data_IF_247967786708
#
_entry.id   IF_247967786708
#
_cell.length_a   1.000
_cell.length_b   1.000
_cell.length_c   1.000
_cell.angle_alpha   90.00
_cell.angle_beta   90.00
_cell.angle_gamma   90.00
#
_symmetry.space_group_name_H-M   'P 1'
#
loop_
_entity.id
_entity.type
_entity.pdbx_description
1 polymer ?
#
# COMPACT_ATOMS: atom_id res chain seq x y z
N UNK A 1 8.94 -2.62 -5.38
CA UNK A 1 8.29 -3.62 -5.87
C UNK A 1 9.07 -4.85 -5.00
N UNK A 2 10.49 -5.16 -5.17
CA UNK A 2 10.96 -5.70 -4.24
C UNK A 2 11.57 -5.56 -3.24
N UNK A 3 11.01 -4.54 -2.60
CA UNK A 3 11.30 -4.51 -1.20
C UNK A 3 9.88 -4.87 -0.78
N UNK A 4 9.11 -4.71 -1.18
CA UNK A 4 7.70 -5.22 -0.15
C UNK A 4 7.88 -6.85 -0.53
N UNK A 5 8.38 -7.33 -1.65
CA UNK A 5 8.59 -9.05 -1.94
C UNK A 5 8.95 -9.30 -1.00
N UNK A 6 10.68 -8.92 -0.99
CA UNK A 6 11.74 -9.41 0.15
C UNK A 6 10.76 -9.18 1.69
N UNK A 7 10.16 -8.08 2.07
CA UNK A 7 9.16 -8.12 2.81
C UNK A 7 8.58 -8.81 3.74
N UNK A 8 7.82 -9.49 2.66
CA UNK A 8 6.62 -10.13 2.18
C UNK A 8 7.23 -11.71 2.20
N UNK A 9 8.30 -12.48 2.14
CA UNK A 9 9.10 -13.40 2.50
C UNK A 9 9.42 -13.73 4.08
N UNK A 10 10.39 -12.61 4.07
CA UNK A 10 10.69 -12.03 5.70
C UNK A 10 9.50 -12.43 6.88
N UNK A 11 8.19 -12.35 6.56
CA UNK A 11 7.30 -11.59 7.20
C UNK A 11 6.67 -13.48 7.53
N UNK A 12 6.63 -14.27 5.94
CA UNK A 12 6.21 -15.62 5.81
C UNK A 12 7.31 -16.59 7.25
N UNK A 13 8.31 -16.16 6.97
CA UNK A 13 9.48 -17.40 8.03
C UNK A 13 9.75 -15.93 8.90
N UNK A 14 9.13 -15.69 9.40
CA UNK A 14 9.41 -14.73 11.20
C UNK A 14 9.57 -15.89 11.87
N UNK A 15 10.76 -15.87 12.97
CA UNK A 15 10.74 -17.04 13.92
C UNK A 15 10.09 -16.17 15.13
N UNK A 16 10.14 -14.78 15.45
CA UNK A 16 9.50 -14.42 16.88
C UNK A 16 8.19 -12.93 15.99
N UNK A 17 7.95 -13.22 17.13
CA UNK A 17 6.96 -11.67 16.64
C UNK A 17 7.28 -9.92 16.66
N UNK A 18 8.59 -9.77 16.81
CA UNK A 18 9.27 -8.52 17.13
C UNK A 18 10.00 -8.64 15.43
N UNK A 19 10.55 -9.91 14.93
CA UNK A 19 10.52 -10.05 13.62
C UNK A 19 10.03 -9.84 12.79
N UNK A 20 8.73 -10.12 13.29
CA UNK A 20 7.32 -9.90 12.21
C UNK A 20 7.11 -8.83 11.73
N UNK A 21 6.98 -8.12 13.20
CA UNK A 21 6.53 -6.50 13.36
C UNK A 21 7.98 -5.88 12.07
N UNK A 22 8.97 -5.93 12.28
CA UNK A 22 10.17 -5.53 12.08
C UNK A 22 9.98 -5.45 10.17
N UNK A 23 9.58 -6.96 9.56
CA UNK A 23 8.94 -7.08 8.45
C UNK A 23 7.91 -6.08 7.60
N UNK A 24 6.56 -6.49 8.78
CA UNK A 24 5.65 -5.76 8.49
C UNK A 24 5.90 -4.13 8.25
N UNK A 25 6.93 -3.26 9.02
CA UNK A 25 6.92 -2.05 8.92
C UNK A 25 7.85 -1.89 7.27
N UNK A 26 9.02 -2.64 7.05
CA UNK A 26 9.28 -2.93 5.91
C UNK A 26 8.01 -3.06 4.75
N UNK A 27 7.41 -3.57 5.02
CA UNK A 27 6.46 -3.70 3.92
C UNK A 27 5.42 -2.48 3.82
N UNK A 28 5.01 -2.11 4.96
CA UNK A 28 4.11 -1.11 5.21
C UNK A 28 4.87 0.59 3.88
N UNK A 29 6.40 0.42 4.35
CA UNK A 29 6.98 1.79 3.40
C UNK A 29 7.47 0.97 2.13
N UNK A 30 7.19 0.27 1.99
CA UNK A 30 7.20 -0.47 0.63
C UNK A 30 6.38 -0.10 0.06
N UNK A 31 4.76 -0.65 0.50
CA UNK A 31 3.70 -0.17 -0.10
C UNK A 31 3.41 1.08 -0.50
N UNK A 32 3.77 1.89 0.55
CA UNK A 32 3.45 3.48 0.24
C UNK A 32 4.24 3.71 -0.73
N UNK A 33 5.28 3.61 -1.12
CA UNK A 33 6.28 3.89 -2.49
C UNK A 33 5.82 3.08 -3.45
N UNK A 34 5.08 2.15 -3.71
CA UNK A 34 4.13 1.71 -4.50
C UNK A 34 3.18 2.65 -5.27
N UNK A 35 2.37 2.66 -4.23
CA UNK A 35 1.00 3.62 -4.15
C UNK A 35 1.62 4.66 -5.07
N UNK A 36 2.43 5.23 -4.45
CA UNK A 36 3.18 6.78 -4.87
C UNK A 36 3.34 6.44 -6.42
N UNK A 37 4.23 5.66 -6.74
CA UNK A 37 4.58 5.31 -8.02
C UNK A 37 3.85 5.18 -8.76
N UNK A 38 2.77 4.36 -9.04
CA UNK A 38 1.26 3.78 -9.46
C UNK A 38 1.00 5.30 -9.65
N UNK A 39 0.74 6.36 -9.25
CA UNK A 39 0.11 7.63 -9.13
C UNK A 39 0.39 8.39 -9.95
N UNK A 40 2.26 8.38 -10.03
CA UNK A 40 2.68 8.63 -10.40
C UNK A 40 3.24 8.41 -12.00
N UNK A 41 2.85 7.05 -12.21
CA UNK A 41 2.98 6.56 -13.71
C UNK A 41 0.92 6.90 -14.47
N UNK A 42 0.20 6.95 -13.42
CA UNK A 42 -1.09 7.68 -14.10
C UNK A 42 -1.49 9.02 -14.75
N UNK A 43 -0.43 9.38 -14.02
CA UNK A 43 -0.36 11.06 -14.45
C UNK A 43 0.74 11.03 -15.56
N UNK A 44 1.88 10.50 -15.57
CA UNK A 44 2.66 10.14 -16.64
C UNK A 44 1.78 9.57 -18.12
N UNK A 45 1.13 8.56 -17.78
CA UNK A 45 0.33 8.51 -19.11
C UNK A 45 -0.88 8.77 -19.12
N UNK A 46 -1.63 9.70 -18.87
CA UNK A 46 -3.49 10.61 -18.98
C UNK A 46 -2.70 11.39 -19.10
N UNK A 47 -3.35 12.36 -19.63
CA UNK A 47 -4.01 13.57 -19.25
C UNK A 47 -5.01 13.84 -18.15
N UNK A 48 -5.06 15.08 -17.04
CA UNK A 48 -6.16 14.95 -15.86
C UNK A 48 -6.98 14.02 -15.65
N UNK A 49 -8.04 14.72 -16.54
CA UNK A 49 -9.66 14.00 -16.83
C UNK A 49 -9.73 12.41 -16.87
N UNK A 50 -8.89 11.81 -17.83
CA UNK A 50 -8.61 10.65 -18.26
C UNK A 50 -7.94 9.55 -16.76
N UNK A 51 -6.89 10.54 -16.48
CA UNK A 51 -6.05 9.52 -15.35
C UNK A 51 -6.74 9.80 -13.98
N UNK A 52 -8.05 11.02 -13.79
CA UNK A 52 -8.79 11.05 -12.29
C UNK A 52 -9.89 9.86 -13.02
N UNK A 53 -10.52 9.26 -14.12
CA UNK A 53 -11.34 8.50 -14.53
C UNK A 53 -10.62 6.89 -14.19
N UNK A 54 -9.48 6.90 -14.45
CA UNK A 54 -8.28 5.79 -14.13
C UNK A 54 -7.82 6.02 -12.78
N UNK A 55 -7.97 6.49 -12.11
CA UNK A 55 -7.77 6.51 -10.44
C UNK A 55 -8.74 5.94 -9.92
N UNK A 56 -10.09 6.33 -10.33
CA UNK A 56 -11.60 5.98 -9.83
C UNK A 56 -11.78 4.68 -10.10
N UNK A 57 -11.36 4.05 -11.53
CA UNK A 57 -11.78 2.98 -11.87
C UNK A 57 -10.66 1.85 -10.52
N UNK A 58 -9.34 1.98 -10.73
CA UNK A 58 -8.55 1.68 -9.56
C UNK A 58 -8.82 1.65 -8.14
N UNK A 59 -9.39 2.58 -7.66
CA UNK A 59 -10.08 2.34 -6.17
C UNK A 59 -11.34 1.81 -5.79
N UNK A 60 -12.23 1.57 -7.25
CA UNK A 60 -13.39 0.85 -7.07
C UNK A 60 -12.99 -0.94 -6.70
N UNK A 61 -11.90 -0.94 -7.93
CA UNK A 61 -11.68 -2.10 -8.10
C UNK A 61 -10.87 -2.35 -6.57
N UNK A 62 -9.92 -1.53 -5.46
CA UNK A 62 -9.50 -1.40 -3.94
C UNK A 62 -10.62 -1.96 -3.41
N UNK A 63 -11.55 -1.19 -3.41
CA UNK A 63 -12.94 -1.71 -2.57
C UNK A 63 -13.56 -3.13 -2.67
N UNK A 64 -13.62 -3.37 -3.96
CA UNK A 64 -14.00 -5.11 -4.53
C UNK A 64 -13.10 -6.10 -3.86
N UNK A 65 -11.93 -5.60 -4.05
CA UNK A 65 -10.97 -6.26 -3.36
C UNK A 65 -10.73 -6.50 -2.05
N UNK A 66 -10.86 -5.45 -1.08
CA UNK A 66 -10.98 -5.10 0.27
C UNK A 66 -12.36 -5.98 0.78
N UNK A 67 -13.36 -6.30 0.07
CA UNK A 67 -14.21 -7.12 0.49
C UNK A 67 -14.27 -8.64 0.17
N UNK A 68 -13.42 -8.91 -1.17
CA UNK A 68 -13.18 -10.47 -0.93
C UNK A 68 -12.12 -11.05 -0.27
N UNK A 69 -10.81 -10.08 0.08
CA UNK A 69 -9.70 -10.63 0.56
C UNK A 69 -10.25 -11.05 1.50
N UNK A 70 -10.73 -10.10 2.74
CA UNK A 70 -11.26 -10.65 4.10
C UNK A 70 -11.72 -11.85 4.43
N UNK A 71 -12.81 -12.38 3.83
CA UNK A 71 -13.06 -13.87 3.87
C UNK A 71 -12.34 -14.79 3.24
N UNK A 72 -11.54 -14.35 1.92
CA UNK A 72 -10.70 -15.33 1.46
C UNK A 72 -9.36 -15.80 2.81
N UNK A 73 -9.13 -14.43 3.18
CA UNK A 73 -7.59 -14.54 4.22
C UNK A 73 -8.40 -15.42 5.46
N UNK A 74 -9.50 -15.49 5.94
CA UNK A 74 -10.28 -15.56 6.80
C UNK A 74 -9.59 -17.55 6.85
N UNK A 75 -10.40 -17.85 5.25
CA UNK A 75 -10.58 -19.14 5.20
C UNK A 75 -9.28 -19.72 5.07
N UNK A 76 -8.46 -19.41 4.83
CA UNK A 76 -6.81 -18.97 4.37
C UNK A 76 -5.74 -20.11 6.05
N UNK A 77 -6.73 -18.82 7.05
CA UNK A 77 -5.61 -18.59 8.00
C UNK A 77 -6.96 -20.02 9.05
N UNK A 78 -7.80 -20.58 8.60
CA UNK A 78 -8.39 -21.33 9.30
C UNK A 78 -8.19 -22.69 8.78
N UNK A 79 -7.55 -22.87 7.26
CA UNK A 79 -7.09 -24.67 6.81
C UNK A 79 -6.17 -24.80 6.90
N UNK A 80 -5.01 -24.06 6.77
CA UNK A 80 -3.62 -23.80 6.69
C UNK A 80 -3.10 -22.96 7.22
N UNK A 81 -3.44 -22.12 8.68
CA UNK A 81 -2.74 -21.96 9.68
C UNK A 81 -2.59 -20.26 9.13
N UNK A 82 -2.04 -19.27 9.84
CA UNK A 82 -1.87 -17.43 9.51
C UNK A 82 -0.50 -17.54 8.34
N UNK A 83 0.43 -18.63 8.82
CA UNK A 83 0.92 -18.51 7.33
C UNK A 83 0.74 -18.40 5.86
N UNK A 84 0.10 -19.20 6.06
CA UNK A 84 -0.23 -19.48 4.69
C UNK A 84 -1.06 -17.60 4.07
N UNK A 85 -1.23 -17.14 4.63
CA UNK A 85 -2.12 -15.97 4.56
C UNK A 85 -0.73 -15.27 3.90
N UNK A 86 0.35 -15.22 4.74
CA UNK A 86 1.93 -14.28 4.85
C UNK A 86 2.31 -14.70 3.24
N UNK A 87 1.88 -16.14 2.73
CA UNK A 87 2.81 -16.84 1.66
C UNK A 87 1.68 -16.83 0.06
N UNK A 88 0.27 -16.48 0.66
CA UNK A 88 -0.21 -16.30 -0.44
C UNK A 88 -0.15 -14.77 -0.86
N UNK A 89 0.35 -13.90 0.16
CA UNK A 89 0.85 -12.32 -0.31
C UNK A 89 2.17 -12.00 -0.52
N UNK A 90 2.95 -13.28 -0.36
CA UNK A 90 4.42 -13.11 -1.10
C UNK A 90 3.88 -13.67 -3.01
N UNK A 91 2.59 -14.57 -2.90
CA UNK A 91 3.08 -15.48 -3.89
C UNK A 91 2.56 -14.11 -5.23
N UNK A 92 1.18 -13.30 -4.28
CA UNK A 92 0.86 -11.86 -4.82
C UNK A 92 1.76 -10.89 -5.35
N UNK A 93 2.66 -11.31 -4.19
CA UNK A 93 3.90 -9.58 -4.81
C UNK A 93 4.88 -10.51 -5.90
N UNK A 94 5.45 -11.31 -5.82
CA UNK A 94 6.00 -12.21 -6.36
C UNK A 94 5.68 -12.22 -8.41
N UNK A 95 4.32 -12.48 -8.52
CA UNK A 95 3.59 -12.06 -9.42
C UNK A 95 3.56 -11.18 -10.09
N UNK A 96 3.23 -9.76 -8.97
CA UNK A 96 2.76 -8.64 -9.54
C UNK A 96 4.45 -7.77 -9.95
N UNK A 97 5.46 -8.42 -9.46
CA UNK A 97 6.62 -8.43 -9.41
C UNK A 97 7.09 -8.50 -10.99
N UNK A 98 6.87 -9.67 -11.54
CA UNK A 98 6.77 -10.46 -12.84
C UNK A 98 6.20 -9.52 -13.66
N UNK A 99 4.84 -9.17 -13.41
CA UNK A 99 4.29 -8.63 -14.55
C UNK A 99 4.96 -7.44 -14.89
N UNK A 100 5.66 -6.36 -13.89
CA UNK A 100 5.96 -4.89 -13.90
C UNK A 100 6.98 -5.18 -14.38
N UNK A 101 7.73 -6.05 -14.03
CA UNK A 101 8.68 -6.60 -14.63
C UNK A 101 9.03 -6.26 -16.42
N UNK A 102 8.44 -7.49 -16.87
CA UNK A 102 8.05 -8.34 -17.85
C UNK A 102 6.80 -7.07 -19.51
N UNK A 103 5.77 -6.25 -18.22
CA UNK A 103 4.80 -5.66 -19.66
C UNK A 103 4.84 -4.27 -18.87
N UNK A 104 5.49 -3.65 -17.94
CA UNK A 104 5.43 -1.85 -18.06
C UNK A 104 7.05 -1.46 -17.92
N UNK A 105 6.78 -0.90 -19.58
CA UNK A 105 7.69 0.10 -19.85
C UNK A 105 7.82 1.30 -19.54
N UNK A 106 9.50 1.88 -19.55
CA UNK A 106 9.74 2.86 -18.49
C UNK A 106 8.73 4.06 -18.98
N UNK A 107 8.11 4.70 -17.76
CA UNK A 107 6.95 5.30 -18.35
C UNK A 107 7.18 7.27 -18.44
N UNK A 108 9.10 7.29 -17.29
CA UNK A 108 9.36 8.60 -17.52
C UNK A 108 10.28 9.24 -18.82
N UNK A 109 9.69 9.98 -19.34
CA UNK A 109 10.22 10.02 -20.52
C UNK A 109 11.47 11.64 -19.92
N UNK A 110 11.52 12.31 -19.37
CA UNK A 110 12.69 13.19 -18.78
C UNK A 110 12.97 12.58 -17.55
N UNK A 111 14.48 12.13 -17.44
CA UNK A 111 15.25 11.82 -16.02
C UNK A 111 15.72 13.13 -15.78
N UNK A 112 15.70 13.32 -14.88
CA UNK A 112 16.57 14.28 -13.91
C UNK A 112 17.23 13.73 -12.96
N UNK A 113 18.72 14.21 -13.34
CA UNK A 113 19.65 13.25 -12.62
C UNK A 113 19.99 13.80 -11.48
N UNK A 114 19.60 15.40 -11.27
CA UNK A 114 20.13 16.19 -9.76
C UNK A 114 19.32 15.79 -8.76
N UNK A 115 17.48 15.02 -9.31
CA UNK A 115 16.80 15.04 -8.79
C UNK A 115 16.56 14.04 -7.55
N UNK A 116 17.55 13.08 -7.16
CA UNK A 116 18.27 12.13 -6.06
C UNK A 116 19.63 13.00 -5.70
N UNK A 117 19.97 14.03 -5.66
CA UNK A 117 20.88 15.11 -5.03
C UNK A 117 20.50 14.74 -3.78
N UNK A 118 20.87 14.74 -2.49
CA UNK A 118 20.38 15.53 -1.16
C UNK A 118 19.72 16.60 -1.13
N UNK A 119 20.66 17.63 -1.22
CA UNK A 119 20.43 19.26 -1.48
C UNK A 119 19.11 18.77 -2.12
N UNK A 120 18.76 18.82 -3.13
CA UNK A 120 17.60 19.39 -4.02
C UNK A 120 16.30 18.62 -3.49
N UNK A 121 16.72 17.21 -3.08
CA UNK A 121 15.45 16.55 -2.37
C UNK A 121 15.20 17.30 -0.96
N UNK A 122 16.04 17.41 -0.21
CA UNK A 122 15.76 18.41 1.09
C UNK A 122 14.85 19.97 1.16
N UNK A 123 16.03 20.52 -0.24
CA UNK A 123 15.35 21.95 -0.95
C UNK A 123 13.37 21.68 -1.20
N UNK A 124 13.40 20.89 -1.90
CA UNK A 124 12.22 20.08 -2.50
C UNK A 124 11.02 19.85 -1.53
N UNK A 125 11.55 19.14 -0.07
CA UNK A 125 10.83 18.62 0.58
C UNK A 125 10.47 19.83 1.56
N UNK A 126 11.33 20.95 1.75
CA UNK A 126 10.82 22.05 3.00
C UNK A 126 9.48 22.66 2.01
N UNK A 127 9.97 22.74 0.85
CA UNK A 127 8.91 23.65 -0.19
C UNK A 127 7.59 23.45 0.06
N UNK A 128 7.60 21.68 -0.35
CA UNK A 128 6.37 21.11 0.03
C UNK A 128 5.74 21.22 1.53
N UNK A 129 6.48 21.07 2.20
CA UNK A 129 5.78 21.16 3.77
C UNK A 129 5.44 22.72 4.37
N UNK A 130 6.17 23.73 3.65
CA UNK A 130 5.94 24.74 3.31
C UNK A 130 4.57 25.29 3.36
N UNK A 131 3.80 24.10 2.07
CA UNK A 131 2.65 25.17 1.30
C UNK A 131 1.62 24.75 2.55
N UNK A 132 0.78 25.22 2.74
CA UNK A 132 -0.70 25.42 3.09
C UNK A 132 -1.45 24.27 2.69
N UNK A 133 -1.60 24.50 1.29
CA UNK A 133 -2.50 23.07 0.89
C UNK A 133 -2.11 21.85 0.57
N UNK A 134 -0.27 21.54 1.20
CA UNK A 134 -0.03 20.36 1.51
C UNK A 134 -0.67 20.05 3.15
N UNK A 135 -0.39 20.88 4.17
CA UNK A 135 -1.24 20.41 5.25
C UNK A 135 -3.04 20.48 5.04
N UNK A 136 -3.18 21.15 4.37
CA UNK A 136 -4.88 21.34 3.93
C UNK A 136 -5.50 19.35 3.75
N UNK A 137 -4.58 19.46 2.69
CA UNK A 137 -5.20 18.06 2.18
C UNK A 137 -4.58 16.56 2.83
N UNK A 138 -2.83 16.60 3.72
CA UNK A 138 -3.07 15.74 4.56
C UNK A 138 -3.72 15.52 5.42
N UNK A 139 -3.72 16.56 6.81
CA UNK A 139 -4.76 16.52 7.32
C UNK A 139 -6.24 15.64 7.01
N UNK A 140 -6.61 15.99 5.85
CA UNK A 140 -7.91 15.79 5.43
C UNK A 140 -7.80 14.28 4.88
N UNK A 141 -7.04 13.75 4.52
CA UNK A 141 -6.54 12.34 4.27
C UNK A 141 -6.10 11.65 5.27
N UNK A 142 -5.62 12.25 6.20
CA UNK A 142 -4.95 11.24 7.66
C UNK A 142 -6.31 11.10 8.83
N UNK A 143 -7.56 12.08 8.33
CA UNK A 143 -8.48 12.11 9.66
C UNK A 143 -9.64 10.86 8.74
N UNK A 144 -9.68 10.82 7.25
CA UNK A 144 -10.13 9.73 6.52
C UNK A 144 -10.25 8.53 6.97
N UNK A 145 -8.64 8.62 6.65
CA UNK A 145 -8.11 7.16 7.01
C UNK A 145 -7.64 6.67 8.15
N UNK A 146 -7.75 7.43 9.15
CA UNK A 146 -7.48 7.57 10.70
C UNK A 146 -8.56 6.92 10.93
N UNK A 147 -10.17 7.34 10.94
CA UNK A 147 -11.27 6.94 10.44
C UNK A 147 -11.92 5.71 10.35
N UNK A 148 -11.14 5.21 9.35
CA UNK A 148 -11.63 4.00 8.92
C UNK A 148 -10.59 3.08 9.01
N UNK A 149 -9.36 3.02 9.38
CA UNK A 149 -8.42 2.05 10.66
C UNK A 149 -9.18 2.11 11.72
N UNK A 150 -9.12 3.30 12.17
CA UNK A 150 -9.65 2.79 13.81
C UNK A 150 -11.35 2.04 13.62
N UNK A 151 -12.07 2.43 12.86
CA UNK A 151 -13.37 1.83 13.07
C UNK A 151 -12.92 -0.13 12.44
N UNK A 152 -12.21 -0.30 11.25
CA UNK A 152 -11.78 -1.82 11.36
C UNK A 152 -10.78 -2.23 12.23
N UNK A 153 -10.48 -1.48 13.04
CA UNK A 153 -9.56 -2.18 14.39
C UNK A 153 -10.41 -2.76 15.35
N UNK A 154 -12.10 -1.41 15.52
CA UNK A 154 -12.31 -1.85 16.72
C UNK A 154 -13.54 -2.92 16.62
N UNK A 155 -13.84 -2.56 15.03
CA UNK A 155 -15.23 -3.08 14.74
C UNK A 155 -15.03 -5.25 15.19
N UNK A 156 -14.15 -5.20 15.32
CA UNK A 156 -13.89 -7.25 15.88
C UNK A 156 -14.50 -6.87 16.94
N UNK A 157 -13.50 -6.08 17.73
CA UNK A 157 -13.47 -6.09 19.49
C UNK A 157 -15.25 -5.85 19.84
N UNK A 158 -15.77 -4.58 19.14
CA UNK A 158 -17.17 -4.40 19.60
C UNK A 158 -18.07 -5.48 18.92
N UNK A 159 -18.18 -6.09 18.06
CA UNK A 159 -18.83 -7.08 17.50
C UNK A 159 -19.00 -8.54 18.21
N UNK A 160 -17.65 -9.01 18.56
CA UNK A 160 -17.72 -10.07 19.35
C UNK A 160 -17.98 -9.43 20.97
N UNK A 161 -17.28 -8.88 21.80
CA UNK A 161 -17.32 -8.73 22.75
C UNK A 161 -18.35 -8.17 23.29
N UNK A 162 -18.94 -6.90 22.95
CA UNK A 162 -19.70 -6.06 23.41
C UNK A 162 -21.60 -6.41 22.58
N UNK A 163 -21.27 -6.97 21.74
CA UNK A 163 -22.46 -7.37 21.14
C UNK A 163 -22.76 -8.53 21.12
N UNK A 164 -22.12 -9.48 21.27
CA UNK A 164 -21.83 -11.14 21.45
C UNK A 164 -22.41 -11.84 20.15
N UNK A 165 -22.07 -10.89 18.74
CA UNK A 165 -22.12 -11.88 17.74
C UNK A 165 -20.82 -12.98 17.12
N UNK A 166 -21.28 -14.17 17.46
CA UNK A 166 -20.21 -15.09 16.71
C UNK A 166 -20.41 -15.31 15.67
#
# INVERSE_FOLDING_TARGET
LILYTLASVGSAWAASMELLIGWRIAQGAAMGAVVMCARAIVRDLYNPLTGARAMSKALTGLGIIACVCAPIGGWLTEWLGWRAALLALTAYALVTLALVALRLPETLQNKNPRALQPATLLRTWLTVLRHPTFWAFSLLTTASYGGLFTFLAASSFVFIEVLGLT
#
